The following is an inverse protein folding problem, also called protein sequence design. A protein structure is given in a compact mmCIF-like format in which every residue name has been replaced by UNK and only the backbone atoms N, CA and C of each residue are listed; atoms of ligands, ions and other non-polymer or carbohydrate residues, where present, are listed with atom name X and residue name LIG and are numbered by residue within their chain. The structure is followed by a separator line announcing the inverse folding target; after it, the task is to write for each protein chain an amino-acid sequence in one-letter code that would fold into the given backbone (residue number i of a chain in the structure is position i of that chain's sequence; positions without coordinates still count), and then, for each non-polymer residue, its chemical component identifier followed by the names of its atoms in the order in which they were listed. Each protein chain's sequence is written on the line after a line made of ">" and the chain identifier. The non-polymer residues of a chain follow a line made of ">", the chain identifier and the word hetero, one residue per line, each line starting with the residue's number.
data_IF_065758827556
#
_entry.id   IF_065758827556
#
_cell.length_a   1.000
_cell.length_b   1.000
_cell.length_c   1.000
_cell.angle_alpha   90.00
_cell.angle_beta   90.00
_cell.angle_gamma   90.00
#
_symmetry.space_group_name_H-M   'P 1'
#
loop_
_entity.id
_entity.type
_entity.pdbx_description
1 polymer ?
#
# COMPACT_ATOMS: atom_id res chain seq x y z
N UNK A 1 7.19 -1.90 -31.08
CA UNK A 1 8.48 -1.35 -31.34
C UNK A 1 7.95 0.15 -31.38
N UNK A 2 8.78 0.69 -31.58
CA UNK A 2 8.41 2.69 -32.11
C UNK A 2 8.98 2.12 -33.13
N UNK A 3 7.95 2.99 -34.07
CA UNK A 3 7.76 3.32 -35.91
C UNK A 3 9.45 3.92 -35.79
N UNK A 4 9.97 4.62 -35.20
CA UNK A 4 10.64 5.83 -35.84
C UNK A 4 12.09 4.87 -35.28
N UNK A 5 12.38 4.43 -34.15
CA UNK A 5 13.55 3.55 -33.65
C UNK A 5 13.54 2.24 -33.79
N UNK A 6 12.98 1.46 -34.34
CA UNK A 6 13.06 0.22 -34.23
C UNK A 6 13.21 -0.74 -32.39
N UNK A 7 13.18 0.54 -31.41
CA UNK A 7 13.43 -0.03 -30.23
C UNK A 7 12.16 -0.45 -29.54
N UNK A 8 12.22 -1.28 -28.77
CA UNK A 8 10.48 -1.39 -28.10
C UNK A 8 10.03 0.26 -27.46
N UNK A 9 9.10 0.54 -27.23
CA UNK A 9 8.62 1.46 -27.07
C UNK A 9 8.71 2.20 -25.50
N UNK A 10 8.53 1.36 -24.72
CA UNK A 10 8.86 1.59 -23.25
C UNK A 10 10.24 2.09 -23.32
N UNK A 11 11.40 1.59 -23.95
CA UNK A 11 12.54 2.17 -24.17
C UNK A 11 12.75 3.91 -24.22
N UNK A 12 11.76 3.75 -25.10
CA UNK A 12 12.30 5.33 -25.73
C UNK A 12 11.37 6.22 -25.46
N UNK A 13 10.41 5.92 -24.08
CA UNK A 13 9.53 6.73 -23.12
C UNK A 13 10.47 7.57 -21.67
N UNK A 14 10.53 8.54 -21.93
CA UNK A 14 11.41 9.43 -20.78
C UNK A 14 10.98 8.89 -19.28
N UNK A 15 11.84 8.48 -19.07
CA UNK A 15 11.21 7.75 -17.42
C UNK A 15 10.76 8.65 -16.18
N UNK A 16 9.80 9.39 -16.27
CA UNK A 16 8.76 10.26 -15.62
C UNK A 16 7.46 9.96 -15.72
N UNK A 17 6.70 10.37 -14.60
CA UNK A 17 5.36 9.95 -14.74
C UNK A 17 4.79 11.42 -14.13
N UNK A 18 3.51 12.22 -14.98
CA UNK A 18 3.08 13.02 -14.57
C UNK A 18 1.76 12.77 -13.50
N UNK A 19 1.34 13.78 -12.68
CA UNK A 19 0.17 13.27 -12.16
C UNK A 19 -0.67 14.12 -12.18
N UNK A 20 -2.27 14.09 -12.05
CA UNK A 20 -3.31 15.16 -11.72
C UNK A 20 -3.76 15.76 -10.50
N UNK A 21 -3.02 14.82 -9.28
CA UNK A 21 -3.97 15.46 -7.95
C UNK A 21 -4.32 14.21 -6.76
N UNK A 22 -5.11 13.41 -7.25
CA UNK A 22 -5.96 12.44 -6.60
C UNK A 22 -5.25 11.72 -5.88
N UNK A 23 -4.08 11.19 -6.32
CA UNK A 23 -2.54 10.48 -5.33
C UNK A 23 -2.57 11.46 -4.27
N UNK A 24 -1.98 12.79 -4.41
CA UNK A 24 -2.02 13.86 -3.17
C UNK A 24 -2.75 13.75 -2.62
N UNK A 25 -4.10 13.86 -2.79
CA UNK A 25 -5.37 14.02 -2.22
C UNK A 25 -5.76 12.99 -1.38
N UNK A 26 -5.48 11.62 -1.74
CA UNK A 26 -5.64 10.63 -1.51
C UNK A 26 -4.65 10.38 0.32
N UNK A 27 -3.64 10.72 -0.49
CA UNK A 27 -2.24 10.86 0.79
C UNK A 27 -2.68 11.68 2.04
N UNK A 28 -3.32 12.83 1.57
CA UNK A 28 -3.67 14.34 2.53
C UNK A 28 -4.64 13.72 3.34
N UNK A 29 -5.97 12.93 2.22
CA UNK A 29 -6.72 12.64 3.16
C UNK A 29 -6.77 11.34 4.61
N UNK A 30 -5.71 10.35 3.99
CA UNK A 30 -5.33 9.69 4.99
C UNK A 30 -4.53 10.13 5.39
N UNK A 31 -3.74 11.28 6.03
CA UNK A 31 -2.89 11.34 7.20
C UNK A 31 -4.15 12.05 7.94
N UNK A 32 -5.26 13.20 7.25
CA UNK A 32 -6.36 13.66 8.49
C UNK A 32 -7.20 12.51 9.36
N UNK A 33 -7.03 11.70 8.38
CA UNK A 33 -7.76 10.15 8.89
C UNK A 33 -7.09 9.26 10.21
N UNK A 34 -5.56 9.52 10.34
CA UNK A 34 -4.67 8.66 10.93
C UNK A 34 -4.93 7.62 10.21
N UNK A 35 -4.83 7.64 9.04
CA UNK A 35 -5.53 5.92 8.35
C UNK A 35 -4.51 6.08 7.49
N UNK A 36 -4.02 4.31 7.63
CA UNK A 36 -2.80 3.59 6.71
C UNK A 36 -3.13 3.52 5.02
N UNK A 37 -3.02 4.17 4.51
CA UNK A 37 -2.34 4.64 2.67
C UNK A 37 -1.37 4.15 2.61
N UNK A 38 -0.68 2.83 3.12
CA UNK A 38 0.51 3.17 2.71
C UNK A 38 1.00 2.22 1.30
N UNK A 39 0.30 2.18 0.26
CA UNK A 39 0.38 1.56 -1.08
C UNK A 39 0.12 2.69 -1.79
N UNK A 40 -0.81 3.07 -1.51
CA UNK A 40 -1.42 4.32 -2.25
C UNK A 40 -0.74 5.41 -2.42
N UNK A 41 -0.14 5.97 -0.61
CA UNK A 41 1.42 6.64 -0.69
C UNK A 41 2.55 6.42 -1.44
N UNK A 42 2.84 5.32 -1.48
CA UNK A 42 4.12 5.04 -2.14
C UNK A 42 4.16 5.34 -3.35
N UNK A 43 2.50 4.73 -4.26
CA UNK A 43 2.75 5.19 -5.87
C UNK A 43 2.60 6.18 -6.04
N UNK A 44 2.31 7.11 -4.94
CA UNK A 44 2.41 8.55 -5.26
C UNK A 44 3.82 8.87 -5.16
N UNK A 45 4.53 8.69 -3.85
CA UNK A 45 5.70 9.24 -3.90
C UNK A 45 6.66 8.95 -4.92
N UNK A 46 6.11 7.62 -5.51
CA UNK A 46 7.38 6.80 -6.73
C UNK A 46 7.42 7.87 -8.38
N UNK A 47 6.26 8.31 -8.10
CA UNK A 47 5.73 9.53 -9.60
C UNK A 47 6.53 10.61 -9.16
N UNK A 48 6.81 11.19 -7.83
CA UNK A 48 7.16 12.40 -7.55
C UNK A 48 8.78 12.28 -7.80
N UNK A 49 9.59 10.67 -7.03
CA UNK A 49 10.79 10.56 -7.43
C UNK A 49 11.16 10.78 -8.73
N UNK A 50 10.23 10.49 -9.51
CA UNK A 50 10.41 10.07 -11.28
C UNK A 50 11.04 11.10 -11.90
N UNK A 51 10.60 12.52 -11.61
CA UNK A 51 10.75 13.65 -11.57
C UNK A 51 11.67 14.35 -11.37
N UNK A 52 12.90 13.83 -10.49
CA UNK A 52 13.29 14.13 -10.24
C UNK A 52 15.07 13.92 -10.79
N UNK A 53 14.78 14.42 -11.87
CA UNK A 53 15.80 13.60 -13.15
C UNK A 53 17.38 14.25 -12.76
N UNK A 54 17.65 15.31 -12.61
CA UNK A 54 18.80 15.51 -12.04
C UNK A 54 19.67 15.23 -10.88
N UNK A 55 18.83 14.82 -9.39
CA UNK A 55 19.07 13.95 -8.35
C UNK A 55 19.51 12.57 -9.04
N UNK A 56 18.59 11.38 -9.63
CA UNK A 56 18.82 10.71 -10.08
C UNK A 56 19.87 10.48 -11.01
N UNK A 57 19.66 11.27 -12.06
CA UNK A 57 21.18 11.14 -13.00
C UNK A 57 22.04 11.05 -12.29
N UNK A 58 22.72 12.37 -11.32
CA UNK A 58 24.03 11.92 -10.12
C UNK A 58 24.02 10.69 -9.55
N UNK A 59 23.01 9.95 -9.28
CA UNK A 59 23.52 8.62 -8.35
C UNK A 59 23.56 7.54 -9.27
N UNK A 60 22.97 7.17 -10.50
CA UNK A 60 22.70 6.32 -11.31
C UNK A 60 23.84 6.28 -12.08
N UNK A 61 25.17 7.22 -11.77
CA UNK A 61 26.36 6.91 -12.55
C UNK A 61 27.03 6.58 -11.67
N UNK A 62 26.81 6.61 -10.10
CA UNK A 62 27.71 5.76 -8.78
C UNK A 62 27.31 4.21 -8.83
N UNK A 63 26.08 3.62 -9.11
CA UNK A 63 25.50 3.03 -8.62
C UNK A 63 24.90 2.07 -9.71
N UNK A 64 25.22 1.07 -10.12
CA UNK A 64 25.12 0.42 -11.18
C UNK A 64 24.02 -1.09 -10.94
N UNK A 65 23.34 -1.38 -10.95
CA UNK A 65 22.09 -2.38 -10.78
C UNK A 65 22.19 -3.23 -11.52
N UNK A 66 22.47 -4.36 -11.49
CA UNK A 66 22.46 -5.32 -12.54
C UNK A 66 20.96 -5.81 -12.94
N UNK A 67 20.57 -6.47 -14.36
CA UNK A 67 19.32 -7.02 -14.88
C UNK A 67 19.30 -7.87 -14.22
N UNK A 68 18.04 -8.70 -13.21
CA UNK A 68 17.45 -9.49 -12.86
C UNK A 68 16.43 -9.94 -13.45
N UNK A 69 16.71 -11.71 -13.48
CA UNK A 69 15.30 -12.27 -14.01
C UNK A 69 14.45 -12.48 -12.94
N UNK A 70 13.56 -12.63 -13.43
CA UNK A 70 11.98 -12.70 -12.36
C UNK A 70 11.44 -13.65 -12.79
N UNK A 71 10.73 -14.25 -12.06
CA UNK A 71 9.33 -15.46 -12.44
C UNK A 71 8.59 -14.54 -12.56
N UNK A 72 7.66 -14.76 -13.81
CA UNK A 72 6.77 -13.77 -14.35
C UNK A 72 5.48 -14.25 -13.65
N UNK A 73 5.15 -15.39 -13.39
CA UNK A 73 3.86 -15.60 -12.85
C UNK A 73 4.37 -15.58 -10.98
N UNK A 74 5.48 -15.25 -10.61
CA UNK A 74 5.14 -14.66 -9.29
C UNK A 74 5.27 -13.39 -9.54
N UNK A 75 5.45 -12.98 -10.22
CA UNK A 75 5.63 -10.94 -10.59
C UNK A 75 3.73 -11.37 -10.41
N UNK A 76 3.12 -11.97 -11.19
CA UNK A 76 1.47 -12.13 -11.08
C UNK A 76 0.81 -11.70 -10.10
N UNK A 77 1.17 -13.15 -9.06
CA UNK A 77 0.82 -13.10 -7.68
C UNK A 77 0.75 -12.17 -6.87
N UNK A 78 2.18 -11.36 -7.02
CA UNK A 78 2.63 -10.77 -6.25
C UNK A 78 1.80 -9.54 -6.40
N UNK A 79 1.57 -9.06 -7.95
CA UNK A 79 1.13 -7.99 -8.34
C UNK A 79 -0.40 -8.23 -7.65
N UNK A 80 -1.12 -9.43 -7.91
CA UNK A 80 -2.64 -9.80 -8.06
C UNK A 80 -2.54 -9.39 -6.65
N UNK A 81 -1.92 -9.31 -5.23
CA UNK A 81 -2.32 -9.05 -3.51
C UNK A 81 -1.64 -7.82 -3.77
N UNK A 82 -1.02 -6.78 -3.84
CA UNK A 82 -0.28 -5.76 -4.01
C UNK A 82 -1.47 -4.68 -4.25
N UNK A 83 -2.56 -5.45 -5.38
CA UNK A 83 -3.46 -4.46 -6.23
C UNK A 83 -4.72 -4.70 -5.12
N UNK A 84 -4.95 -6.20 -4.77
CA UNK A 84 -6.25 -6.47 -3.41
C UNK A 84 -5.75 -5.60 -2.62
N UNK A 85 -4.45 -5.66 -1.68
CA UNK A 85 -3.94 -4.16 -0.26
C UNK A 85 -4.62 -2.98 -1.06
N UNK A 86 -4.34 -2.64 -1.86
CA UNK A 86 -4.10 -1.33 -2.24
C UNK A 86 -5.97 -0.64 -2.85
N UNK A 87 -7.36 -1.77 -3.10
CA UNK A 87 -7.95 -1.71 -3.36
C UNK A 87 -8.87 -1.47 -1.78
N UNK A 88 -8.16 -2.41 -0.78
CA UNK A 88 -8.76 -2.33 0.17
C UNK A 88 -8.53 -1.18 1.29
N UNK A 89 -7.51 -0.91 1.18
CA UNK A 89 -6.79 0.51 1.85
C UNK A 89 -7.74 1.36 0.90
N UNK A 90 -7.97 1.76 0.08
CA UNK A 90 -9.10 2.78 -0.87
C UNK A 90 -10.49 2.88 -0.25
N UNK A 91 -10.98 1.53 -0.02
CA UNK A 91 -12.38 1.28 0.00
C UNK A 91 -12.49 1.55 2.01
N UNK A 92 -11.36 1.17 2.92
CA UNK A 92 -11.29 1.68 4.14
C UNK A 92 -11.08 2.84 4.54
N UNK A 93 -10.83 3.58 3.43
CA UNK A 93 -10.46 5.24 3.82
C UNK A 93 -11.65 6.08 3.18
N UNK A 94 -12.74 5.44 2.23
CA UNK A 94 -13.96 5.89 1.78
C UNK A 94 -15.14 5.32 3.20
N UNK A 95 -15.02 3.89 3.70
CA UNK A 95 -15.49 4.05 5.01
C UNK A 95 -15.34 4.66 6.26
N UNK A 96 -13.74 4.73 6.31
CA UNK A 96 -13.48 5.90 7.46
C UNK A 96 -13.93 7.64 7.58
N UNK A 97 -13.20 8.05 6.43
CA UNK A 97 -14.28 9.48 5.84
C UNK A 97 -16.06 9.28 5.90
N UNK A 98 -16.37 8.16 4.92
CA UNK A 98 -18.09 8.06 5.70
C UNK A 98 -18.30 8.59 6.66
N UNK A 99 -17.73 7.78 7.79
CA UNK A 99 -18.23 7.81 9.36
C UNK A 99 -17.59 9.31 9.74
N UNK A 100 -16.13 9.46 9.61
CA UNK A 100 -16.00 11.05 10.15
C UNK A 100 -16.70 12.04 9.61
N UNK A 101 -17.42 12.04 8.61
CA UNK A 101 -18.13 13.02 8.06
C UNK A 101 -19.31 12.89 7.63
N UNK A 102 -20.11 12.16 8.30
CA UNK A 102 -21.33 11.47 7.93
C UNK A 102 -22.00 11.06 6.91
N UNK A 103 -21.23 10.97 5.84
CA UNK A 103 -22.19 10.90 4.54
C UNK A 103 -22.97 9.71 4.16
N UNK A 104 -23.15 8.87 4.82
CA UNK A 104 -23.60 8.06 4.98
C UNK A 104 -22.96 7.13 3.26
N UNK A 105 -22.22 6.63 2.90
CA UNK A 105 -21.52 6.26 1.64
C UNK A 105 -21.80 4.39 1.43
N UNK A 106 -22.10 4.38 0.13
CA UNK A 106 -22.80 3.12 -0.35
C UNK A 106 -21.79 2.75 -0.75
N UNK A 107 -20.88 1.68 -0.40
CA UNK A 107 -19.24 1.26 -0.59
C UNK A 107 -19.43 0.07 -2.17
N UNK A 108 -21.01 -0.58 -1.81
CA UNK A 108 -21.44 -1.10 -3.29
C UNK A 108 -21.34 -0.54 -4.53
N UNK A 109 -22.25 0.29 -3.88
CA UNK A 109 -22.27 1.50 -5.68
C UNK A 109 -21.19 2.16 -6.02
N UNK A 110 -20.09 2.89 -5.11
CA UNK A 110 -18.74 3.13 -5.46
C UNK A 110 -18.11 2.17 -6.11
N UNK A 111 -17.66 1.04 -5.77
CA UNK A 111 -17.76 0.00 -6.02
C UNK A 111 -18.42 -0.29 -7.60
N UNK A 112 -18.97 -0.53 -7.94
CA UNK A 112 -20.26 -0.62 -9.30
C UNK A 112 -19.72 0.71 -10.02
N UNK A 113 -19.98 2.06 -9.46
CA UNK A 113 -19.38 3.24 -10.39
C UNK A 113 -17.75 2.57 -10.90
N UNK A 114 -17.08 2.45 -10.52
CA UNK A 114 -15.84 1.77 -10.98
C UNK A 114 -15.42 0.65 -11.94
N UNK A 115 -16.63 0.07 -12.00
CA UNK A 115 -16.50 -0.97 -13.43
C UNK A 115 -16.53 -0.91 -14.49
N UNK A 116 -16.88 0.41 -15.05
CA UNK A 116 -16.94 1.17 -16.05
C UNK A 116 -16.76 2.22 -16.06
N UNK A 117 -16.04 2.92 -17.83
CA UNK A 117 -15.35 3.73 -17.42
C UNK A 117 -14.24 5.04 -16.95
N UNK A 118 -13.87 3.47 -16.32
CA UNK A 118 -13.01 4.29 -14.94
C UNK A 118 -11.59 3.52 -15.14
N UNK A 119 -9.92 3.88 -15.20
CA UNK A 119 -9.13 3.90 -15.37
C UNK A 119 -8.82 2.20 -13.96
N UNK A 120 -9.06 3.07 -13.46
CA UNK A 120 -9.11 1.03 -12.26
C UNK A 120 -10.08 0.23 -11.80
N UNK A 121 -10.99 0.35 -13.71
CA UNK A 121 -11.54 -0.83 -13.74
C UNK A 121 -11.21 -2.70 -13.16
N UNK A 122 -11.43 -3.52 -12.67
CA UNK A 122 -10.93 -4.56 -12.64
C UNK A 122 -12.34 -5.87 -12.08
N UNK A 123 -11.75 -7.08 -12.64
CA UNK A 123 -12.24 -8.02 -11.57
C UNK A 123 -12.73 -8.14 -10.25
N UNK A 124 -11.76 -7.73 -9.94
CA UNK A 124 -11.74 -7.67 -8.41
C UNK A 124 -13.00 -6.66 -7.74
N UNK A 125 -13.66 -5.58 -8.48
CA UNK A 125 -14.73 -5.39 -8.33
C UNK A 125 -16.17 -5.71 -7.63
N UNK A 126 -16.02 -6.87 -9.17
CA UNK A 126 -17.46 -7.45 -8.75
C UNK A 126 -17.28 -8.23 -7.05
N UNK A 127 -16.10 -8.96 -6.73
CA UNK A 127 -15.62 -9.55 -5.35
C UNK A 127 -15.96 -8.37 -4.07
N UNK A 128 -15.29 -7.12 -4.19
CA UNK A 128 -15.89 -6.10 -3.56
C UNK A 128 -17.09 -5.46 -3.35
N UNK A 129 -18.17 -5.98 -4.43
CA UNK A 129 -19.73 -5.46 -4.33
C UNK A 129 -20.23 -6.79 -3.51
N UNK A 130 -19.80 -7.89 -4.11
CA UNK A 130 -20.45 -9.04 -3.08
C UNK A 130 -19.56 -8.99 -1.72
N UNK A 131 -18.77 -8.52 -1.23
CA UNK A 131 -18.28 -8.33 0.30
C UNK A 131 -19.42 -7.78 1.00
N UNK A 132 -19.37 -6.50 0.08
CA UNK A 132 -20.57 -5.15 0.90
C UNK A 132 -21.94 -6.11 0.69
N UNK A 133 -22.10 -6.56 0.12
CA UNK A 133 -23.56 -7.27 0.14
C UNK A 133 -23.60 -8.35 1.38
N UNK A 134 -22.69 -8.61 1.38
CA UNK A 134 -22.63 -10.29 2.68
C UNK A 134 -22.20 -9.38 4.13
N UNK A 135 -22.34 -7.68 3.95
CA UNK A 135 -21.70 -7.08 4.99
C UNK A 135 -20.81 -6.93 5.45
N UNK A 136 -19.65 -7.15 4.83
CA UNK A 136 -18.20 -7.23 5.47
C UNK A 136 -18.22 -5.72 5.68
N UNK A 137 -17.37 -5.12 6.81
CA UNK A 137 -16.94 -4.42 7.82
C UNK A 137 -15.46 -3.87 6.96
N UNK A 138 -14.60 -4.88 6.87
CA UNK A 138 -13.20 -4.96 6.20
C UNK A 138 -12.95 -5.75 5.57
N UNK A 139 -12.42 -5.79 3.96
CA UNK A 139 -12.40 -6.19 3.13
C UNK A 139 -11.41 -7.66 2.79
N UNK A 140 -9.90 -7.36 4.22
CA UNK A 140 -9.04 -8.31 4.02
C UNK A 140 -9.52 -9.27 4.88
N UNK A 141 -10.78 -8.97 5.74
CA UNK A 141 -11.30 -10.03 6.63
C UNK A 141 -12.16 -11.27 5.50
N UNK A 142 -12.56 -10.18 4.70
CA UNK A 142 -13.98 -11.42 4.00
C UNK A 142 -13.12 -12.55 3.47
N UNK A 143 -13.58 -13.41 3.25
CA UNK A 143 -12.59 -14.79 3.08
C UNK A 143 -11.99 -14.69 1.68
N UNK A 144 -12.71 -14.30 0.43
CA UNK A 144 -12.30 -14.64 -0.74
C UNK A 144 -10.75 -13.37 -0.48
N UNK A 145 -10.77 -12.27 -0.05
CA UNK A 145 -9.35 -11.58 0.13
C UNK A 145 -8.53 -11.78 0.76
N UNK A 146 -9.20 -12.58 2.21
CA UNK A 146 -8.36 -13.14 3.06
C UNK A 146 -7.50 -14.56 2.58
N UNK A 147 -8.01 -15.00 1.66
CA UNK A 147 -7.56 -16.55 0.86
C UNK A 147 -6.49 -15.90 0.16
N UNK A 148 -6.94 -14.79 -1.05
CA UNK A 148 -5.87 -14.52 -1.77
C UNK A 148 -4.54 -13.56 -0.94
N UNK A 149 -4.83 -12.98 0.10
CA UNK A 149 -3.69 -12.91 0.80
C UNK A 149 -2.80 -13.55 1.46
N UNK A 150 -3.24 -14.62 1.77
CA UNK A 150 -2.72 -15.83 2.52
C UNK A 150 -1.73 -16.84 1.42
N UNK A 151 -2.88 -16.96 0.41
CA UNK A 151 -1.64 -17.15 -0.89
C UNK A 151 -0.86 -17.05 -1.41
N UNK A 152 -1.06 -15.53 -1.85
CA UNK A 152 0.05 -14.67 -2.31
C UNK A 152 1.21 -14.14 -1.83
N UNK A 153 0.89 -14.11 -0.13
CA UNK A 153 2.04 -13.46 0.25
C UNK A 153 3.36 -14.68 0.11
N UNK A 154 3.62 -15.56 -0.03
CA UNK A 154 5.07 -16.42 -0.71
C UNK A 154 5.55 -15.71 -1.81
N UNK A 155 4.90 -15.84 -3.08
CA UNK A 155 5.47 -15.16 -4.03
C UNK A 155 5.72 -13.75 -4.27
N UNK A 156 4.59 -12.78 -3.19
CA UNK A 156 5.14 -11.26 -2.88
C UNK A 156 6.69 -11.25 -2.16
N UNK A 157 6.93 -12.15 -1.02
CA UNK A 157 8.53 -11.97 -0.53
C UNK A 157 9.40 -12.96 -1.51
N UNK A 158 9.11 -13.79 -2.07
CA UNK A 158 10.41 -14.09 -3.04
C UNK A 158 10.84 -13.22 -3.89
N UNK A 159 9.78 -12.37 -4.73
CA UNK A 159 9.76 -11.55 -5.83
C UNK A 159 10.65 -10.16 -5.00
N UNK A 160 9.91 -9.57 -3.69
CA UNK A 160 10.91 -8.85 -2.96
C UNK A 160 12.42 -9.17 -3.13
N UNK A 161 13.01 -10.31 -2.02
CA UNK A 161 14.08 -11.20 -2.15
C UNK A 161 14.94 -10.75 -3.78
N UNK A 162 14.69 -11.57 -4.51
CA UNK A 162 14.85 -11.17 -5.90
C UNK A 162 15.36 -10.41 -6.86
N UNK A 163 14.30 -9.05 -6.51
CA UNK A 163 14.67 -7.79 -6.78
C UNK A 163 15.13 -6.89 -5.86
N UNK A 164 15.65 -7.22 -4.77
CA UNK A 164 16.10 -6.43 -4.05
C UNK A 164 16.44 -4.83 -4.39
N UNK A 165 17.62 -5.06 -5.88
CA UNK A 165 18.26 -4.02 -6.35
C UNK A 165 17.24 -2.84 -7.25
N UNK A 166 16.30 -3.62 -7.62
CA UNK A 166 14.94 -2.94 -8.17
C UNK A 166 14.00 -2.03 -7.55
N UNK A 167 13.56 -0.88 -7.64
CA UNK A 167 12.72 -0.02 -7.39
C UNK A 167 11.13 -0.56 -7.22
N UNK A 168 10.64 -1.19 -6.28
CA UNK A 168 9.48 -1.52 -5.80
C UNK A 168 8.62 -0.91 -5.29
N UNK A 169 8.49 0.59 -5.50
CA UNK A 169 7.80 0.46 -3.98
C UNK A 169 6.56 0.42 -3.55
N UNK A 170 5.32 0.43 -4.28
CA UNK A 170 4.45 0.00 -4.08
C UNK A 170 3.93 -2.29 -3.59
N UNK A 171 5.15 -2.93 -3.83
CA UNK A 171 5.74 -4.44 -3.51
C UNK A 171 6.32 -4.07 -2.17
N UNK A 172 7.06 -3.54 -1.52
CA UNK A 172 7.96 -3.19 -0.72
C UNK A 172 6.59 -2.70 0.35
N UNK A 173 6.03 -1.89 0.11
CA UNK A 173 4.71 -1.33 0.86
C UNK A 173 4.00 -2.40 1.43
N UNK A 174 3.45 -2.85 0.27
CA UNK A 174 2.62 -4.45 0.47
C UNK A 174 3.18 -5.22 1.22
N UNK A 175 4.71 -5.60 0.99
CA UNK A 175 5.44 -6.70 1.75
C UNK A 175 5.13 -6.01 3.30
N UNK A 176 5.45 -4.78 3.64
CA UNK A 176 5.75 -3.97 4.79
C UNK A 176 4.13 -3.96 5.26
N UNK A 177 2.96 -3.67 4.95
CA UNK A 177 1.92 -3.67 5.50
C UNK A 177 1.07 -5.28 5.95
N UNK A 178 1.96 -6.03 5.33
CA UNK A 178 1.49 -7.79 5.29
C UNK A 178 2.24 -8.32 6.81
N UNK A 179 3.73 -7.95 6.74
CA UNK A 179 4.31 -8.34 7.93
C UNK A 179 4.15 -7.42 9.04
N UNK A 180 3.27 -6.39 9.26
CA UNK A 180 2.90 -5.49 9.90
C UNK A 180 1.39 -6.01 10.48
N UNK A 181 0.58 -6.64 9.66
CA UNK A 181 -0.90 -7.44 9.99
C UNK A 181 0.01 -8.60 10.69
N UNK A 182 0.62 -9.31 10.01
CA UNK A 182 0.93 -10.91 10.76
C UNK A 182 2.37 -11.04 12.13
N UNK A 183 2.34 -9.92 12.37
CA UNK A 183 3.30 -9.39 13.44
C UNK A 183 2.73 -9.51 14.83
N UNK A 184 3.25 -10.19 15.81
CA UNK A 184 2.87 -10.03 17.03
C UNK A 184 3.29 -9.23 17.61
N UNK A 185 4.55 -8.41 17.37
CA UNK A 185 4.88 -7.41 17.86
C UNK A 185 5.05 -6.32 16.80
N UNK A 186 4.78 -5.32 16.83
CA UNK A 186 5.42 -4.15 15.62
C UNK A 186 6.49 -3.46 16.53
N UNK A 187 6.78 -3.50 17.77
CA UNK A 187 8.08 -2.57 18.56
C UNK A 187 7.00 -1.68 19.27
N UNK A 188 6.27 -0.96 18.90
CA UNK A 188 5.19 0.15 18.89
C UNK A 188 5.03 0.00 20.88
N UNK A 189 5.46 -0.77 21.72
CA UNK A 189 5.76 -1.09 22.61
C UNK A 189 6.88 -0.52 23.49
N UNK A 190 7.97 -0.38 22.89
CA UNK A 190 9.37 0.11 22.85
C UNK A 190 8.94 1.79 22.28
N UNK A 191 8.20 2.07 21.37
CA UNK A 191 8.23 3.89 21.58
C UNK A 191 7.44 4.42 22.89
N UNK A 192 6.72 3.73 22.70
CA UNK A 192 5.10 3.78 24.16
C UNK A 192 5.92 3.79 25.33
N UNK A 193 7.32 3.18 25.51
CA UNK A 193 7.76 3.09 26.82
C UNK A 193 8.56 4.23 26.30
N UNK A 194 9.37 4.68 25.75
CA UNK A 194 10.05 5.96 25.69
C UNK A 194 10.05 7.20 25.70
N UNK A 195 8.14 7.08 25.18
CA UNK A 195 7.09 8.04 25.28
C UNK A 195 7.05 8.27 26.58
N UNK A 196 6.85 7.27 27.63
CA UNK A 196 6.81 7.57 28.89
C UNK A 196 8.26 7.84 29.56
N UNK A 197 9.23 7.25 29.23
CA UNK A 197 10.56 7.97 30.11
C UNK A 197 11.16 9.38 29.45
N UNK A 198 10.13 9.92 28.65
CA UNK A 198 10.65 11.06 28.06
C UNK A 198 9.36 11.78 28.62
N UNK A 199 8.54 11.56 29.04
CA UNK A 199 7.06 12.81 29.07
C UNK A 199 6.36 12.14 29.64
N UNK A 200 6.71 11.27 30.26
CA UNK A 200 5.27 10.45 31.49
C UNK A 200 4.30 10.31 30.39
N UNK A 201 3.96 9.94 29.13
CA UNK A 201 3.38 9.40 28.72
C UNK A 201 2.44 8.48 28.74
N UNK A 202 2.63 7.68 29.68
CA UNK A 202 2.10 6.57 30.09
C UNK A 202 2.01 5.53 29.04
N UNK A 203 1.92 3.87 30.29
CA UNK A 203 1.30 2.73 28.77
C UNK A 203 0.60 1.81 29.47
N UNK A 204 -0.56 1.31 28.71
CA UNK A 204 -1.16 0.17 28.74
C UNK A 204 -0.04 -1.45 29.45
N UNK A 205 -0.13 -2.04 29.82
CA UNK A 205 0.12 -3.18 30.23
C UNK A 205 -0.67 -4.72 29.96
N UNK A 206 0.01 -5.34 29.44
CA UNK A 206 -0.66 -6.87 28.73
C UNK A 206 -1.79 -7.77 29.78
N UNK A 207 -0.83 -7.71 31.08
CA UNK A 207 -1.25 -8.53 32.30
C UNK A 207 -1.99 -7.79 33.48
N UNK A 208 -2.85 -6.46 33.33
CA UNK A 208 -3.62 -5.84 33.34
C UNK A 208 -3.84 -4.33 33.30
N UNK A 209 -5.41 -4.06 33.48
CA UNK A 209 -5.98 -3.48 32.86
C UNK A 209 -5.58 -1.23 33.30
N UNK A 210 -5.68 -0.72 33.09
CA UNK A 210 -5.38 0.98 33.28
C UNK A 210 -3.89 1.54 32.61
N UNK A 211 -3.72 2.90 32.89
CA UNK A 211 -2.43 3.43 32.65
C UNK A 211 -1.70 3.71 33.53
N UNK A 212 -0.28 3.29 33.44
CA UNK A 212 0.90 3.57 34.41
C UNK A 212 2.09 4.40 34.06
N UNK A 213 2.99 4.79 34.74
CA UNK A 213 4.07 5.57 34.37
C UNK A 213 5.07 4.57 35.42
N UNK A 214 6.34 4.21 34.34
CA UNK A 214 7.24 4.08 35.24
C UNK A 214 8.28 4.97 36.04
N UNK A 215 8.69 4.72 37.26
CA UNK A 215 9.52 5.67 37.62
C UNK A 215 11.07 5.05 37.21
N UNK A 216 11.37 5.70 35.84
CA UNK A 216 12.57 5.44 35.55
C UNK A 216 13.69 6.13 36.01
N UNK A 217 14.50 5.49 36.68
CA UNK A 217 15.41 5.47 37.84
C UNK A 217 16.40 6.24 37.09
#
# INVERSE_FOLDING_TARGET
>A
KDSVTEHDLVDVILDVAGNKGTGRWTSIEALRQEFNASLLTAAYQARIMSNQLALRDAYRKEITNDKKNVDIDKVHQAYKLAKTIAFAQGFDLYRDASNKYSWDLNLKQIAAIFRAGCIIQAKLLQDIMHAYDDGADDLLLYPVFKNEVLENAPALKEIIVQSIDLPLPVFTAALTYINQLTSTCLGANIIQGQRDFFGAHTYQRVDREGFEHHRWG
#
